data_IF_073365225374
#
_entry.id   IF_073365225374
#
_cell.length_a   1.000
_cell.length_b   1.000
_cell.length_c   1.000
_cell.angle_alpha   90.00
_cell.angle_beta   90.00
_cell.angle_gamma   90.00
#
_symmetry.space_group_name_H-M   'P 1'
#
loop_
_entity.id
_entity.type
_entity.pdbx_description
1 polymer ?
#
# COMPACT_ATOMS: atom_id res chain seq x y z
N UNK A 1 -10.12 2.68 2.08
CA UNK A 1 -9.33 2.82 0.59
C UNK A 1 -10.34 1.54 -0.37
N UNK A 2 -10.66 1.92 -1.31
CA UNK A 2 -11.99 1.59 -2.17
C UNK A 2 -11.65 -0.29 -2.23
N UNK A 3 -12.20 -1.22 -2.09
CA UNK A 3 -12.38 -2.81 -2.48
C UNK A 3 -12.86 -2.94 -4.03
N UNK A 4 -11.88 -3.56 -4.61
CA UNK A 4 -12.42 -4.35 -5.86
C UNK A 4 -13.74 -4.06 -5.95
N UNK A 5 -14.77 -3.91 -5.76
CA UNK A 5 -16.17 -4.11 -5.82
C UNK A 5 -17.00 -2.53 -6.74
N UNK A 6 -15.98 -1.83 -7.03
CA UNK A 6 -16.10 -0.78 -7.19
C UNK A 6 -16.43 -0.21 -9.36
N UNK A 7 -16.10 -1.02 -10.17
CA UNK A 7 -16.47 -1.04 -11.44
C UNK A 7 -17.74 -2.10 -12.58
N UNK A 8 -18.44 -1.67 -12.51
CA UNK A 8 -19.83 -2.67 -13.14
C UNK A 8 -20.19 -3.31 -12.30
N UNK A 9 -21.43 -2.89 -11.83
CA UNK A 9 -23.02 -3.67 -12.18
C UNK A 9 -24.18 -2.50 -11.56
N UNK A 10 -24.58 -1.91 -12.87
CA UNK A 10 -25.68 -1.16 -12.87
C UNK A 10 -26.57 -2.06 -12.80
N UNK A 11 -27.23 -2.84 -12.12
CA UNK A 11 -28.72 -2.89 -11.95
C UNK A 11 -29.61 -2.24 -11.59
N UNK A 12 -30.61 -2.01 -11.91
CA UNK A 12 -31.74 -0.99 -11.76
C UNK A 12 -32.67 -1.61 -10.43
N UNK A 13 -32.31 -1.25 -8.80
CA UNK A 13 -32.79 -0.89 -8.33
C UNK A 13 -31.64 -0.68 -6.73
N UNK A 14 -30.88 0.16 -6.94
CA UNK A 14 -30.25 0.41 -5.87
C UNK A 14 -30.81 1.24 -4.79
N UNK A 15 -31.65 0.72 -3.45
CA UNK A 15 -31.77 1.13 -2.14
C UNK A 15 -30.11 1.17 -1.46
N UNK A 16 -29.41 2.58 -1.57
CA UNK A 16 -28.38 3.25 -1.03
C UNK A 16 -28.74 2.36 0.37
N UNK A 17 -27.94 1.26 0.68
CA UNK A 17 -27.16 0.29 2.02
C UNK A 17 -27.08 1.55 2.39
N UNK A 18 -28.09 1.92 4.07
CA UNK A 18 -27.44 2.83 5.16
C UNK A 18 -26.45 2.58 5.66
N UNK A 19 -25.86 3.87 6.55
CA UNK A 19 -24.74 3.16 6.92
C UNK A 19 -24.80 2.45 8.09
N UNK A 20 -24.38 1.41 8.38
CA UNK A 20 -24.26 0.72 9.18
C UNK A 20 -24.09 1.28 10.77
N UNK A 21 -24.55 1.24 12.42
CA UNK A 21 -23.51 1.72 13.16
C UNK A 21 -22.76 1.23 13.70
N UNK A 22 -21.84 1.75 14.07
CA UNK A 22 -20.83 1.11 14.64
C UNK A 22 -21.36 -0.28 15.66
N UNK A 23 -20.72 -1.44 15.65
CA UNK A 23 -20.96 -2.52 16.12
C UNK A 23 -19.79 -2.68 17.15
N UNK A 24 -19.79 -2.84 18.79
CA UNK A 24 -18.76 -2.88 19.62
C UNK A 24 -17.94 -4.06 19.29
N UNK A 25 -16.97 -4.42 20.49
CA UNK A 25 -16.51 -5.92 19.95
C UNK A 25 -17.24 -6.78 20.65
N UNK A 26 -17.77 -7.29 21.70
CA UNK A 26 -18.59 -8.09 21.77
C UNK A 26 -19.70 -8.55 21.01
N UNK A 27 -20.82 -8.10 20.57
CA UNK A 27 -21.29 -7.42 19.56
C UNK A 27 -20.77 -7.81 18.01
N UNK A 28 -19.58 -7.87 17.65
CA UNK A 28 -18.53 -8.67 16.96
C UNK A 28 -18.94 -10.12 17.12
N UNK A 29 -18.44 -10.25 17.90
CA UNK A 29 -18.20 -10.92 18.31
C UNK A 29 -19.42 -12.48 18.81
N UNK A 30 -20.46 -11.97 19.22
CA UNK A 30 -21.79 -12.72 19.09
C UNK A 30 -22.68 -12.48 17.54
N UNK A 31 -21.98 -11.86 16.70
CA UNK A 31 -22.52 -11.81 15.11
C UNK A 31 -21.40 -13.33 14.65
N UNK A 32 -20.36 -12.83 15.04
CA UNK A 32 -19.50 -13.98 14.21
C UNK A 32 -20.21 -15.39 14.62
N UNK A 33 -20.29 -15.61 16.08
CA UNK A 33 -21.61 -17.11 16.14
C UNK A 33 -22.54 -17.08 15.95
N UNK A 34 -23.41 -16.16 15.47
CA UNK A 34 -24.84 -16.38 14.71
C UNK A 34 -24.74 -16.22 13.19
N UNK A 35 -22.84 -16.72 13.10
CA UNK A 35 -22.95 -16.72 11.69
C UNK A 35 -22.18 -18.03 11.34
N UNK A 36 -22.50 -19.04 12.43
CA UNK A 36 -22.13 -20.25 12.73
C UNK A 36 -20.55 -20.70 12.76
N UNK A 37 -19.60 -19.28 13.19
CA UNK A 37 -18.36 -19.82 13.74
C UNK A 37 -18.07 -20.13 14.99
N UNK A 38 -17.23 -21.07 15.30
CA UNK A 38 -16.51 -21.32 16.25
C UNK A 38 -15.70 -20.95 17.47
N UNK A 39 -15.98 -20.31 18.60
CA UNK A 39 -15.25 -19.53 19.38
C UNK A 39 -15.25 -19.96 20.65
N UNK A 40 -14.30 -20.67 21.05
CA UNK A 40 -13.81 -21.29 22.17
C UNK A 40 -13.42 -20.39 23.61
N UNK A 41 -12.39 -19.30 22.62
CA UNK A 41 -11.81 -18.05 24.05
C UNK A 41 -12.79 -16.97 23.58
N UNK A 42 -13.63 -16.59 23.87
CA UNK A 42 -13.97 -15.46 23.67
C UNK A 42 -13.21 -14.12 23.70
N UNK A 43 -12.62 -14.21 25.17
CA UNK A 43 -11.43 -13.19 25.77
C UNK A 43 -10.51 -13.06 23.99
N UNK A 44 -9.45 -14.10 24.31
CA UNK A 44 -8.65 -14.06 23.29
C UNK A 44 -9.31 -13.38 21.67
N UNK A 45 -10.65 -13.68 21.57
CA UNK A 45 -11.08 -13.09 20.27
C UNK A 45 -11.14 -11.64 20.61
N UNK A 46 -11.14 -10.65 21.56
CA UNK A 46 -11.67 -9.58 21.87
C UNK A 46 -10.38 -8.48 22.30
N UNK A 47 -9.27 -9.75 22.50
CA UNK A 47 -8.06 -9.28 22.36
C UNK A 47 -7.50 -9.22 21.00
N UNK A 48 -7.56 -9.73 20.28
CA UNK A 48 -7.69 -9.77 18.57
C UNK A 48 -8.29 -8.64 17.77
N UNK A 49 -9.36 -9.07 18.04
CA UNK A 49 -10.03 -7.73 17.54
C UNK A 49 -9.98 -6.43 17.87
N UNK A 50 -9.61 -6.46 18.84
CA UNK A 50 -9.01 -4.73 19.68
C UNK A 50 -7.37 -4.42 18.78
N UNK A 51 -6.72 -5.30 18.45
CA UNK A 51 -5.13 -5.36 18.31
C UNK A 51 -5.24 -5.19 16.42
N UNK A 52 -5.87 -6.00 15.98
CA UNK A 52 -6.40 -5.85 14.56
C UNK A 52 -7.34 -5.56 13.61
N UNK A 53 -8.15 -5.28 14.13
CA UNK A 53 -9.50 -4.66 13.47
C UNK A 53 -10.29 -5.98 13.02
N UNK A 54 -11.46 -5.62 13.72
CA UNK A 54 -12.84 -6.69 12.64
C UNK A 54 -12.36 -6.77 10.99
N UNK A 55 -12.39 -5.92 10.49
CA UNK A 55 -12.24 -5.29 9.07
C UNK A 55 -11.27 -5.83 8.82
N UNK A 56 -9.88 -6.08 8.96
CA UNK A 56 -8.85 -6.36 8.64
C UNK A 56 -8.32 -8.28 8.81
N UNK A 57 -8.95 -8.99 9.95
CA UNK A 57 -8.77 -9.87 10.19
C UNK A 57 -10.41 -10.54 9.87
N UNK A 58 -11.33 -10.88 10.06
CA UNK A 58 -11.85 -11.24 9.18
C UNK A 58 -12.88 -11.00 8.03
N UNK A 59 -12.76 -10.02 7.96
CA UNK A 59 -13.71 -9.46 6.06
C UNK A 59 -12.71 -10.13 5.48
N UNK A 60 -11.40 -9.76 6.01
CA UNK A 60 -10.41 -10.61 4.49
C UNK A 60 -9.90 -11.67 4.75
N UNK A 61 -9.81 -12.31 5.59
CA UNK A 61 -8.84 -13.73 5.38
C UNK A 61 -10.30 -14.93 5.85
N UNK A 62 -11.91 -14.27 6.04
CA UNK A 62 -13.12 -15.31 6.45
C UNK A 62 -13.76 -15.50 4.95
N UNK A 63 -13.26 -14.83 4.29
CA UNK A 63 -14.30 -14.95 2.76
C UNK A 63 -14.12 -16.39 2.02
N UNK A 64 -13.10 -17.13 2.60
CA UNK A 64 -12.65 -18.54 1.70
C UNK A 64 -13.33 -19.41 2.53
N UNK A 65 -13.73 -19.21 4.10
CA UNK A 65 -14.21 -19.92 4.81
C UNK A 65 -16.14 -19.92 4.95
N UNK A 66 -16.59 -19.02 4.20
CA UNK A 66 -17.99 -19.03 4.25
C UNK A 66 -18.50 -19.88 2.89
N UNK A 67 -19.47 -20.35 3.30
CA UNK A 67 -20.72 -21.18 2.26
C UNK A 67 -22.04 -20.83 2.89
N UNK A 68 -22.81 -19.71 1.72
CA UNK A 68 -24.16 -19.43 1.80
C UNK A 68 -24.15 -18.23 2.62
N UNK A 69 -23.06 -17.37 2.97
CA UNK A 69 -23.06 -16.47 3.65
C UNK A 69 -23.29 -17.02 5.39
N UNK A 70 -22.57 -18.06 5.32
CA UNK A 70 -22.49 -19.09 6.95
C UNK A 70 -21.18 -19.35 6.80
N UNK A 71 -20.13 -19.80 7.87
CA UNK A 71 -19.25 -20.41 8.14
C UNK A 71 -19.26 -21.78 8.01
N UNK A 72 -18.09 -22.53 7.34
CA UNK A 72 -18.27 -23.67 7.00
C UNK A 72 -18.56 -24.18 8.26
N UNK A 73 -18.87 -25.63 8.65
CA UNK A 73 -18.67 -27.13 9.96
C UNK A 73 -16.92 -26.60 10.50
N UNK A 74 -17.35 -26.69 11.56
CA UNK A 74 -16.01 -26.79 12.46
C UNK A 74 -14.87 -25.71 11.92
N UNK A 75 -15.21 -24.45 11.66
CA UNK A 75 -14.29 -23.55 10.78
C UNK A 75 -14.49 -22.60 12.77
N UNK A 76 -13.33 -22.48 13.20
CA UNK A 76 -12.90 -22.03 14.55
C UNK A 76 -12.22 -20.18 13.79
N UNK A 77 -12.55 -19.64 15.07
CA UNK A 77 -12.22 -18.05 14.73
C UNK A 77 -10.18 -17.95 14.85
N UNK A 78 -9.36 -19.21 15.56
CA UNK A 78 -8.15 -19.21 15.49
C UNK A 78 -7.60 -19.88 13.76
N UNK A 79 -8.72 -20.38 12.83
CA UNK A 79 -8.17 -20.27 11.71
C UNK A 79 -7.81 -19.32 11.02
N UNK A 80 -8.98 -18.30 11.35
CA UNK A 80 -9.02 -16.98 10.90
C UNK A 80 -7.56 -16.36 10.89
N UNK A 81 -7.14 -16.35 12.21
CA UNK A 81 -6.05 -16.06 12.71
C UNK A 81 -5.12 -16.18 12.56
N UNK A 82 -4.98 -17.57 12.18
CA UNK A 82 -3.73 -18.29 11.45
C UNK A 82 -3.27 -17.77 10.10
N UNK A 83 -4.29 -17.97 9.61
CA UNK A 83 -4.47 -17.22 7.86
C UNK A 83 -3.62 -16.11 8.13
N UNK A 84 -4.36 -15.47 9.23
CA UNK A 84 -3.63 -13.79 8.94
C UNK A 84 -2.44 -13.63 9.25
N UNK A 85 -1.97 -14.73 10.31
CA UNK A 85 -0.33 -14.49 10.51
C UNK A 85 0.66 -15.46 9.64
N UNK A 86 -0.20 -16.32 8.93
CA UNK A 86 0.37 -16.67 7.42
C UNK A 86 0.98 -15.73 6.80
N UNK A 87 -0.14 -14.86 6.04
CA UNK A 87 0.11 -13.98 5.02
C UNK A 87 0.85 -12.67 5.34
N UNK A 88 0.69 -12.49 7.03
CA UNK A 88 2.00 -11.53 7.47
C UNK A 88 3.59 -11.53 7.57
N UNK A 89 3.33 -13.11 7.94
CA UNK A 89 4.85 -13.54 8.19
C UNK A 89 5.88 -13.74 6.79
N UNK A 90 4.88 -13.95 5.58
CA UNK A 90 4.78 -14.26 4.12
C UNK A 90 5.39 -13.00 3.81
N UNK A 91 4.41 -11.85 3.92
CA UNK A 91 4.96 -10.62 3.57
C UNK A 91 5.97 -9.97 4.14
N UNK A 92 6.15 -10.46 5.64
CA UNK A 92 7.90 -9.81 5.88
C UNK A 92 9.17 -10.53 5.23
N UNK A 93 8.94 -11.70 4.61
CA UNK A 93 10.23 -12.41 3.75
C UNK A 93 9.75 -11.81 2.48
N UNK A 94 8.85 -12.04 1.94
CA UNK A 94 8.91 -11.01 0.52
C UNK A 94 8.94 -9.57 0.52
N UNK A 95 9.08 -9.19 1.47
CA UNK A 95 9.33 -7.40 1.59
C UNK A 95 10.84 -7.05 1.66
N UNK A 96 11.38 -8.14 2.70
CA UNK A 96 12.95 -8.48 2.78
C UNK A 96 13.77 -8.34 1.15
N UNK A 97 13.19 -9.78 0.84
CA UNK A 97 13.63 -9.46 -0.30
C UNK A 97 13.56 -8.66 -1.90
N UNK A 98 12.26 -8.18 -1.66
CA UNK A 98 11.95 -6.74 -2.57
C UNK A 98 13.00 -5.95 -2.49
N UNK A 99 12.94 -5.63 -1.05
CA UNK A 99 14.24 -4.85 -0.86
C UNK A 99 15.59 -4.85 -1.44
N UNK A 100 16.16 -5.71 -1.25
CA UNK A 100 17.47 -6.24 -2.17
C UNK A 100 17.51 -6.36 -3.59
N UNK A 101 16.25 -6.22 -4.08
CA UNK A 101 15.66 -6.51 -5.26
C UNK A 101 15.65 -4.78 -5.95
N UNK A 102 15.04 -4.18 -5.01
CA UNK A 102 14.53 -2.46 -5.42
C UNK A 102 16.70 -1.88 -5.56
N UNK A 103 17.24 -1.88 -4.19
CA UNK A 103 18.68 -1.37 -4.23
C UNK A 103 19.09 -1.88 -5.20
N UNK A 104 19.26 -3.30 -5.63
CA UNK A 104 20.19 -3.29 -6.88
C UNK A 104 19.30 -2.31 -8.44
N UNK A 105 18.72 -3.05 -8.73
CA UNK A 105 17.88 -2.28 -9.98
C UNK A 105 17.75 -0.43 -9.92
N UNK A 106 17.55 -0.19 -8.64
CA UNK A 106 17.91 1.51 -8.95
C UNK A 106 19.36 1.67 -9.56
N UNK A 107 19.93 1.12 -8.68
CA UNK A 107 21.95 0.93 -8.95
C UNK A 107 22.18 0.24 -10.36
N UNK A 108 21.67 -0.49 -10.64
CA UNK A 108 21.51 -0.73 -12.13
C UNK A 108 21.01 0.59 -13.37
N UNK A 109 20.12 0.66 -12.53
CA UNK A 109 19.45 2.03 -13.59
C UNK A 109 20.13 3.47 -13.59
N UNK A 110 20.19 3.51 -12.58
CA UNK A 110 21.08 5.12 -12.54
C UNK A 110 22.07 4.98 -12.84
N UNK A 111 23.32 3.91 -12.74
CA UNK A 111 24.37 3.86 -12.88
C UNK A 111 24.51 4.11 -14.95
N UNK A 112 24.01 2.71 -15.54
CA UNK A 112 23.57 3.42 -16.91
C UNK A 112 22.99 4.15 -17.24
N UNK A 113 22.42 4.78 -16.59
CA UNK A 113 21.27 6.46 -17.33
C UNK A 113 22.57 7.52 -17.41
N UNK A 114 23.22 7.22 -15.96
CA UNK A 114 23.96 8.97 -15.84
C UNK A 114 25.27 8.40 -16.65
N UNK A 115 25.49 7.28 -17.01
CA UNK A 115 26.80 7.20 -18.25
C UNK A 115 26.53 7.55 -19.37
N UNK A 116 24.95 6.91 -19.80
CA UNK A 116 24.97 6.90 -21.18
C UNK A 116 24.58 8.80 -21.48
N UNK A 117 23.51 9.26 -20.40
CA UNK A 117 22.62 10.46 -20.54
C UNK A 117 23.39 11.35 -19.88
N UNK A 118 24.06 11.24 -18.73
CA UNK A 118 24.62 12.31 -18.14
C UNK A 118 23.73 12.73 -16.68
N UNK A 119 24.48 13.45 -15.74
CA UNK A 119 23.44 13.33 -14.24
C UNK A 119 22.07 14.24 -14.44
N UNK A 120 22.22 14.85 -15.63
CA UNK A 120 20.92 15.48 -16.07
C UNK A 120 20.51 15.23 -17.03
N UNK A 121 20.57 13.60 -17.62
CA UNK A 121 20.03 13.47 -18.90
C UNK A 121 18.35 13.92 -19.11
N UNK A 122 17.78 13.34 -18.04
CA UNK A 122 16.43 13.78 -17.80
C UNK A 122 15.65 15.13 -18.07
N UNK A 123 16.64 16.46 -18.48
CA UNK A 123 16.77 17.79 -18.50
C UNK A 123 16.20 17.77 -20.35
N UNK A 124 17.17 16.97 -20.79
CA UNK A 124 17.24 16.72 -22.55
C UNK A 124 16.53 16.58 -23.29
N UNK A 125 16.05 17.09 -23.83
CA UNK A 125 14.81 16.40 -24.31
C UNK A 125 15.30 15.62 -25.79
N UNK A 126 16.12 15.68 -26.44
CA UNK A 126 16.81 14.42 -27.21
C UNK A 126 16.96 13.55 -26.98
N UNK A 127 17.05 13.13 -24.99
CA UNK A 127 16.81 12.28 -24.48
C UNK A 127 15.47 10.96 -24.42
N UNK A 128 14.37 12.03 -25.09
CA UNK A 128 13.34 11.13 -25.25
C UNK A 128 12.70 11.01 -26.35
N UNK A 129 11.60 9.75 -26.63
CA UNK A 129 11.19 9.28 -28.00
C UNK A 129 10.10 10.02 -28.39
N UNK A 130 9.34 10.47 -27.03
CA UNK A 130 8.18 11.73 -27.06
C UNK A 130 8.32 12.69 -26.62
N UNK A 131 8.12 14.15 -27.50
CA UNK A 131 8.77 15.21 -26.62
C UNK A 131 7.89 15.60 -25.22
N UNK A 132 6.16 15.15 -25.48
CA UNK A 132 5.15 15.23 -24.38
C UNK A 132 5.63 14.57 -23.08
N UNK A 133 6.69 13.72 -23.11
CA UNK A 133 6.90 12.93 -22.00
C UNK A 133 7.68 13.72 -21.21
N UNK A 134 8.56 14.33 -21.48
CA UNK A 134 9.69 15.28 -20.80
C UNK A 134 8.65 16.27 -20.14
N UNK A 135 7.72 16.90 -20.39
CA UNK A 135 7.22 17.99 -19.68
C UNK A 135 6.41 17.06 -18.67
N UNK A 136 6.08 16.32 -18.77
CA UNK A 136 5.37 15.53 -17.77
C UNK A 136 6.25 15.02 -16.60
N UNK A 137 7.01 14.37 -17.11
CA UNK A 137 8.09 13.93 -16.15
C UNK A 137 8.94 15.35 -15.72
N UNK A 138 9.66 16.45 -15.95
CA UNK A 138 9.62 17.28 -15.23
C UNK A 138 8.27 18.25 -14.07
N UNK A 139 7.65 18.20 -14.35
CA UNK A 139 6.03 18.36 -13.89
C UNK A 139 6.04 17.93 -12.28
N UNK A 140 6.10 15.93 -12.76
CA UNK A 140 6.02 15.54 -11.50
C UNK A 140 7.65 15.32 -10.63
N UNK A 141 8.42 15.98 -11.76
CA UNK A 141 9.75 15.86 -10.39
C UNK A 141 10.05 17.07 -9.48
N UNK A 142 9.77 17.91 -10.25
CA UNK A 142 8.81 19.39 -9.10
C UNK A 142 7.58 19.40 -8.25
N UNK A 143 6.62 18.26 -8.50
CA UNK A 143 5.65 17.89 -7.25
C UNK A 143 6.58 17.39 -6.39
N UNK A 144 7.37 16.19 -6.37
CA UNK A 144 7.86 15.58 -5.64
C UNK A 144 9.00 16.33 -4.84
N UNK A 145 9.83 17.11 -5.38
CA UNK A 145 10.75 18.10 -4.78
C UNK A 145 9.95 18.81 -3.85
N UNK A 146 8.50 19.69 -4.25
CA UNK A 146 7.98 20.51 -3.27
C UNK A 146 7.07 19.50 -2.30
N UNK A 147 6.50 18.53 -2.40
CA UNK A 147 6.47 17.89 -1.36
C UNK A 147 6.92 17.21 -0.02
N UNK A 148 8.72 16.92 -1.31
CA UNK A 148 9.38 16.25 0.18
C UNK A 148 10.44 17.91 0.44
N UNK A 149 10.10 18.67 0.09
CA UNK A 149 11.14 20.23 0.41
C UNK A 149 11.82 20.01 2.23
N UNK A 150 11.17 19.97 3.16
CA UNK A 150 11.68 19.36 4.28
C UNK A 150 12.96 18.25 4.53
N UNK A 151 13.03 17.05 3.53
CA UNK A 151 14.26 16.29 3.27
C UNK A 151 15.07 16.99 3.36
N UNK A 152 15.63 16.36 4.29
CA UNK A 152 17.66 16.44 4.21
C UNK A 152 18.21 16.07 2.92
N UNK A 153 18.05 15.50 2.12
CA UNK A 153 18.34 15.05 0.77
C UNK A 153 18.05 16.58 -0.06
N UNK A 154 16.85 16.90 -0.48
CA UNK A 154 16.79 17.90 -1.24
C UNK A 154 17.01 19.30 -0.47
N UNK A 155 16.83 19.11 0.38
CA UNK A 155 17.66 20.81 0.97
C UNK A 155 19.53 20.68 0.79
N UNK A 156 20.21 19.69 1.03
CA UNK A 156 21.77 19.42 1.00
C UNK A 156 21.63 19.55 -0.49
N UNK A 157 20.67 19.23 -1.09
CA UNK A 157 21.16 18.75 -3.01
C UNK A 157 20.70 20.55 -3.83
N UNK A 158 19.92 21.15 -3.16
CA UNK A 158 19.89 22.51 -3.87
C UNK A 158 20.91 23.32 -2.85
N UNK A 159 21.30 23.11 -1.76
CA UNK A 159 22.53 24.06 -1.28
C UNK A 159 24.17 23.65 -2.20
N UNK A 160 24.27 22.43 -2.86
CA UNK A 160 25.05 21.95 -3.60
C UNK A 160 25.17 22.44 -4.90
N UNK A 161 24.09 22.34 -5.50
CA UNK A 161 23.75 23.07 -6.94
C UNK A 161 23.66 24.81 -6.58
N UNK A 162 23.90 25.64 -5.95
CA UNK A 162 23.76 26.86 -5.37
C UNK A 162 25.48 27.26 -5.89
N UNK A 163 25.93 26.19 -5.19
CA UNK A 163 27.47 26.64 -4.71
C UNK A 163 27.79 26.20 -5.72
N UNK A 164 27.81 25.49 -6.60
CA UNK A 164 28.04 25.16 -7.81
C UNK A 164 27.57 26.20 -9.18
N UNK A 165 26.69 27.02 -9.28
CA UNK A 165 26.29 28.26 -10.05
C UNK A 165 27.06 28.89 -9.25
N UNK A 166 27.17 29.40 -8.46
CA UNK A 166 28.27 30.77 -7.89
C UNK A 166 29.75 30.50 -8.28
N UNK A 167 29.79 29.09 -8.67
CA UNK A 167 31.70 29.46 -8.91
C UNK A 167 31.55 29.04 -10.50
N UNK A 168 30.49 28.72 -11.32
CA UNK A 168 30.70 29.47 -12.56
C UNK A 168 30.49 30.33 -13.06
N UNK A 169 30.34 31.36 -12.13
CA UNK A 169 29.94 32.53 -12.89
C UNK A 169 31.01 33.25 -12.36
N UNK A 170 32.31 33.00 -11.77
CA UNK A 170 33.26 33.86 -10.92
C UNK A 170 34.56 33.13 -12.34
N UNK A 171 34.62 32.39 -12.64
CA UNK A 171 35.25 31.89 -14.40
C UNK A 171 34.82 32.78 -15.48
#
# INVERSE_FOLDING_TARGET
>A
MRTKSGFFIISSNSVKKSHQAPIDVNEQIENLISLDLQIEDKDYAKIVLNRVSYYRIVKAYSITLKENGKYIEATTFENIVDLYLFDMELRHILFSLIEHIEVYLRAAITNYFSLKYGNFGYKDLSNYKKKNFQKSTLKELQRKIKRNKKSPFIHNFEKIMKAERFHSMLQ
#
